data_IF_698313268116
#
_entry.id   IF_698313268116
#
_cell.length_a   1.000
_cell.length_b   1.000
_cell.length_c   1.000
_cell.angle_alpha   90.00
_cell.angle_beta   90.00
_cell.angle_gamma   90.00
#
_symmetry.space_group_name_H-M   'P 1'
#
loop_
_entity.id
_entity.type
_entity.pdbx_description
1 polymer ?
#
# COMPACT_ATOMS: atom_id res chain seq x y z
N UNK A 1 -0.28 -14.94 2.96
CA UNK A 1 -1.62 -15.04 3.60
C UNK A 1 -1.23 -16.03 5.01
N UNK A 2 -1.32 -15.52 6.28
CA UNK A 2 -0.67 -16.44 7.61
C UNK A 2 -2.15 -16.54 8.29
N UNK A 3 -2.95 -17.88 7.99
CA UNK A 3 -3.72 -18.03 8.81
C UNK A 3 -3.49 -19.05 9.83
N UNK A 4 -4.10 -18.88 11.30
CA UNK A 4 -3.92 -20.45 12.63
C UNK A 4 -2.04 -20.37 12.36
N UNK A 5 -1.51 -19.41 12.70
CA UNK A 5 0.02 -19.36 12.23
C UNK A 5 0.69 -20.24 11.38
N UNK A 6 -0.23 -20.37 10.12
CA UNK A 6 0.51 -21.48 9.13
C UNK A 6 0.07 -20.60 7.86
N UNK A 7 0.77 -20.34 6.53
CA UNK A 7 0.79 -19.97 5.51
C UNK A 7 -0.93 -20.41 5.14
N UNK A 8 -1.32 -19.64 4.49
CA UNK A 8 -2.92 -20.10 3.51
C UNK A 8 -2.55 -19.99 2.78
N UNK A 9 -2.61 -21.43 1.76
CA UNK A 9 -2.80 -21.65 -0.26
C UNK A 9 -1.22 -21.08 -0.24
N UNK A 10 -0.42 -21.63 -0.34
CA UNK A 10 1.00 -21.57 -0.61
C UNK A 10 0.96 -21.46 -2.14
N UNK A 11 0.16 -22.35 -2.76
CA UNK A 11 0.05 -22.51 -4.39
C UNK A 11 -0.40 -21.64 -4.92
N UNK A 12 -0.94 -20.57 -4.37
CA UNK A 12 -1.24 -18.82 -4.74
C UNK A 12 -0.59 -17.87 -4.94
N UNK A 13 -0.54 -17.45 -5.87
CA UNK A 13 -0.04 -16.00 -5.61
C UNK A 13 -0.58 -14.84 -5.76
N UNK A 14 -1.93 -15.20 -5.81
CA UNK A 14 -2.76 -13.87 -5.27
C UNK A 14 -3.43 -13.95 -4.68
N UNK A 15 -3.49 -15.63 -3.24
CA UNK A 15 -3.80 -15.21 -2.24
C UNK A 15 -3.10 -13.74 -0.61
N UNK A 16 -3.36 -13.04 -0.73
CA UNK A 16 -3.02 -11.96 0.12
C UNK A 16 -2.86 -10.60 -0.63
N UNK A 17 -2.81 -11.00 -1.84
CA UNK A 17 -2.19 -9.80 -2.95
C UNK A 17 -3.13 -8.36 -2.88
N UNK A 18 -2.79 -8.02 -1.90
CA UNK A 18 -3.81 -6.54 -1.13
C UNK A 18 -3.60 -5.43 -2.27
N UNK A 19 -2.39 -5.40 -3.18
CA UNK A 19 -2.02 -4.40 -3.96
C UNK A 19 -3.26 -4.89 -5.41
N UNK A 20 -3.45 -6.13 -5.89
CA UNK A 20 -4.36 -6.29 -7.03
C UNK A 20 -5.93 -6.50 -6.34
N UNK A 21 -6.06 -6.03 -5.22
CA UNK A 21 -7.69 -5.91 -5.58
C UNK A 21 -8.15 -4.80 -6.48
N UNK A 22 -9.47 -5.10 -7.08
CA UNK A 22 -9.74 -4.11 -7.68
C UNK A 22 -10.58 -3.19 -7.13
N UNK A 23 -10.35 -1.85 -7.23
CA UNK A 23 -10.67 -0.80 -6.84
C UNK A 23 -11.76 0.35 -7.76
N UNK A 24 -11.28 0.40 -8.60
CA UNK A 24 -11.75 1.07 -9.47
C UNK A 24 -12.28 0.94 -10.72
N UNK A 25 -13.37 0.29 -11.02
CA UNK A 25 -13.74 -0.41 -12.37
C UNK A 25 -13.51 0.04 -13.84
N UNK A 26 -12.84 -0.40 -14.73
CA UNK A 26 -12.48 -0.01 -15.94
C UNK A 26 -11.06 1.15 -15.71
N UNK A 27 -10.42 1.29 -14.16
CA UNK A 27 -9.44 1.71 -14.31
C UNK A 27 -8.16 1.64 -14.77
N UNK A 28 -6.89 2.31 -14.56
CA UNK A 28 -5.50 2.04 -14.96
C UNK A 28 -4.96 0.05 -15.12
N UNK A 29 -4.50 0.30 -16.03
CA UNK A 29 -4.26 -1.22 -16.31
C UNK A 29 -2.84 -1.46 -15.19
N UNK A 30 -3.11 -2.80 -14.72
CA UNK A 30 -1.94 -3.55 -14.08
C UNK A 30 -1.28 -4.09 -14.61
N UNK A 31 -0.14 -4.41 -13.78
CA UNK A 31 1.25 -5.54 -14.53
C UNK A 31 0.18 -7.14 -14.03
N UNK A 32 -0.43 -6.75 -13.21
CA UNK A 32 -1.52 -8.56 -13.29
C UNK A 32 -2.43 -8.78 -14.62
N UNK A 33 -2.34 -7.93 -15.23
CA UNK A 33 -3.22 -7.71 -16.70
C UNK A 33 -5.14 -7.42 -16.33
N UNK A 34 -5.22 -7.15 -15.39
CA UNK A 34 -6.61 -6.90 -14.76
C UNK A 34 -6.25 -5.28 -14.35
N UNK A 35 -7.89 -4.19 -14.87
CA UNK A 35 -7.82 -2.75 -14.80
C UNK A 35 -8.26 -2.36 -13.22
N UNK A 36 -7.54 -1.68 -12.94
CA UNK A 36 -8.60 -0.69 -11.52
C UNK A 36 -7.98 -1.18 -10.04
N UNK A 37 -6.36 -2.27 -10.30
CA UNK A 37 -5.80 -2.34 -8.94
C UNK A 37 -5.42 -1.36 -8.05
N UNK A 38 -5.52 -1.71 -7.29
CA UNK A 38 -4.83 -0.82 -5.91
C UNK A 38 -3.40 -0.39 -6.42
N UNK A 39 -2.77 -1.12 -6.79
CA UNK A 39 -0.78 -0.99 -7.22
C UNK A 39 -1.00 -0.18 -8.35
N UNK A 40 -1.65 -0.20 -9.29
CA UNK A 40 -1.88 0.83 -10.76
C UNK A 40 -1.95 2.52 -10.33
N UNK A 41 -2.10 2.68 -9.10
CA UNK A 41 -2.10 3.74 -8.43
C UNK A 41 -1.38 4.28 -7.44
N UNK A 42 -0.91 3.14 -6.93
CA UNK A 42 -0.17 3.54 -5.34
C UNK A 42 0.86 3.24 -4.88
N UNK A 43 1.50 2.15 -5.99
CA UNK A 43 2.94 1.73 -5.95
C UNK A 43 4.01 2.84 -6.26
N UNK A 44 4.99 2.45 -5.92
CA UNK A 44 5.90 3.16 -6.60
C UNK A 44 6.02 3.43 -8.00
N UNK A 45 6.06 2.44 -8.63
CA UNK A 45 6.03 2.65 -10.24
C UNK A 45 4.73 2.97 -10.24
N UNK A 46 3.70 2.93 -9.91
CA UNK A 46 2.45 3.94 -10.36
C UNK A 46 2.60 5.49 -10.13
N UNK A 47 3.79 6.11 -9.09
CA UNK A 47 3.71 7.05 -8.98
C UNK A 47 4.60 7.77 -10.22
N UNK A 48 6.07 6.96 -10.01
CA UNK A 48 7.23 7.50 -11.43
C UNK A 48 6.47 7.67 -12.38
N UNK A 49 5.17 6.93 -12.92
CA UNK A 49 4.26 7.50 -13.88
C UNK A 49 3.41 8.10 -14.22
N UNK A 50 3.26 8.45 -12.71
CA UNK A 50 2.34 10.52 -12.80
C UNK A 50 3.39 11.13 -12.53
N UNK A 51 4.76 11.18 -12.52
CA UNK A 51 5.61 12.13 -12.40
C UNK A 51 5.90 12.48 -13.80
N UNK A 52 6.63 11.33 -14.09
CA UNK A 52 6.93 11.83 -15.66
C UNK A 52 6.31 12.42 -16.71
N UNK A 53 4.83 11.93 -16.52
CA UNK A 53 3.60 12.85 -16.84
C UNK A 53 3.51 14.36 -16.99
N UNK A 54 4.03 14.58 -15.75
CA UNK A 54 3.66 16.26 -15.04
C UNK A 54 4.96 16.79 -15.30
N UNK A 55 5.64 16.70 -16.28
CA UNK A 55 6.76 16.88 -16.17
C UNK A 55 7.89 17.34 -14.90
N UNK A 56 7.79 16.21 -14.15
CA UNK A 56 8.80 16.00 -13.23
C UNK A 56 8.94 14.70 -13.24
N UNK A 57 9.88 14.48 -14.63
CA UNK A 57 10.58 13.10 -15.32
C UNK A 57 11.91 13.05 -14.07
N UNK A 58 12.47 13.70 -13.94
CA UNK A 58 13.89 13.53 -12.74
C UNK A 58 13.67 13.20 -11.80
N UNK A 59 12.15 13.36 -11.36
CA UNK A 59 12.00 12.91 -10.04
C UNK A 59 11.39 11.67 -9.31
N UNK A 60 12.16 10.97 -8.93
CA UNK A 60 11.69 9.70 -8.58
C UNK A 60 10.90 9.59 -7.25
N UNK A 61 9.67 8.68 -6.56
CA UNK A 61 9.07 8.81 -5.62
C UNK A 61 9.46 8.86 -4.16
N UNK A 62 10.91 8.14 -4.44
CA UNK A 62 11.58 8.68 -2.93
C UNK A 62 11.85 9.78 -3.14
N UNK A 63 12.56 10.42 -3.43
CA UNK A 63 13.19 11.84 -3.94
C UNK A 63 11.55 13.07 -3.77
N UNK A 64 10.37 12.32 -4.15
CA UNK A 64 9.55 13.42 -3.78
C UNK A 64 9.43 13.30 -2.43
N UNK A 65 8.82 12.22 -1.83
CA UNK A 65 8.58 11.50 -0.54
C UNK A 65 9.63 12.26 0.52
N UNK A 66 10.84 12.83 0.17
CA UNK A 66 11.43 13.42 1.09
C UNK A 66 12.12 14.35 0.69
N UNK A 67 12.13 15.26 -0.52
CA UNK A 67 12.52 16.63 -0.81
C UNK A 67 11.32 17.73 -1.05
N UNK A 68 10.25 17.10 -1.50
CA UNK A 68 8.97 17.74 -2.09
C UNK A 68 7.93 16.95 -1.28
N UNK A 69 8.08 17.09 -0.05
CA UNK A 69 6.86 16.33 0.67
C UNK A 69 5.54 17.42 1.13
N UNK A 70 6.15 18.20 0.93
CA UNK A 70 5.41 19.67 1.57
C UNK A 70 4.23 20.40 0.31
N UNK A 71 5.24 20.24 -0.99
CA UNK A 71 4.83 21.03 -2.07
C UNK A 71 3.18 20.40 -2.15
N UNK A 72 2.23 21.67 -2.89
CA UNK A 72 0.82 21.48 -3.50
C UNK A 72 0.60 20.04 -4.48
N UNK A 73 1.65 19.74 -4.94
CA UNK A 73 1.90 18.86 -5.98
C UNK A 73 1.86 17.31 -5.68
N UNK A 74 3.25 17.38 -5.04
CA UNK A 74 3.06 16.08 -3.77
C UNK A 74 2.07 15.90 -3.28
N UNK A 75 1.26 17.09 -2.53
CA UNK A 75 0.27 15.91 -0.86
C UNK A 75 -0.46 15.91 -1.87
N UNK A 76 -1.30 16.52 -3.70
CA UNK A 76 -1.75 15.93 -4.43
C UNK A 76 -2.07 14.55 -4.67
N UNK A 77 -0.70 14.33 -4.87
CA UNK A 77 -0.30 12.67 -5.69
C UNK A 77 -0.46 12.03 -4.54
N UNK A 78 0.33 11.94 -3.37
CA UNK A 78 0.05 11.44 -1.55
C UNK A 78 -1.28 11.03 -1.47
N UNK A 79 -2.29 12.10 -1.55
CA UNK A 79 -3.54 11.79 -0.80
C UNK A 79 -4.78 11.24 -2.03
N UNK A 80 -3.92 11.40 -3.31
CA UNK A 80 -4.86 10.47 -4.30
C UNK A 80 -4.83 9.07 -4.00
N UNK A 81 -3.08 8.87 -4.18
CA UNK A 81 -2.59 7.50 -4.17
C UNK A 81 -3.32 6.95 -2.59
N UNK A 82 -2.90 7.45 -1.56
CA UNK A 82 -3.46 6.67 -0.52
C UNK A 82 -4.89 6.92 0.07
N UNK A 83 -5.78 7.38 -0.64
CA UNK A 83 -7.16 6.95 -1.01
C UNK A 83 -7.38 5.65 -1.43
N UNK A 84 -6.31 5.15 -2.68
CA UNK A 84 -6.83 3.52 -2.63
C UNK A 84 -6.62 2.71 -1.84
N UNK A 85 -5.42 3.15 -1.03
CA UNK A 85 -4.71 1.94 -0.10
C UNK A 85 -6.24 1.97 1.05
N UNK A 86 -6.58 3.17 1.87
CA UNK A 86 -7.56 3.34 2.63
C UNK A 86 -8.77 2.52 2.07
N UNK A 87 -9.12 2.80 0.76
CA UNK A 87 -10.72 2.00 0.16
C UNK A 87 -9.97 0.51 0.24
N UNK A 88 -9.04 0.01 0.08
CA UNK A 88 -8.66 -1.72 0.13
C UNK A 88 -8.83 -2.01 1.76
N UNK A 89 -8.17 -1.21 2.62
CA UNK A 89 -8.22 -1.16 4.12
C UNK A 89 -9.69 -1.34 4.56
N UNK A 90 -10.37 -0.57 4.39
CA UNK A 90 -12.06 -0.37 4.71
C UNK A 90 -12.48 -1.78 4.04
N UNK A 91 -12.07 -2.01 2.84
CA UNK A 91 -12.55 -3.13 1.91
C UNK A 91 -11.94 -5.03 2.75
N UNK A 92 -11.12 -5.17 3.10
CA UNK A 92 -10.48 -5.93 3.86
C UNK A 92 -11.04 -6.18 5.38
N UNK A 93 -11.63 -4.93 6.01
CA UNK A 93 -11.65 -4.45 7.48
C UNK A 93 -13.06 -5.17 7.04
N UNK A 94 -14.23 -4.60 6.11
CA UNK A 94 -15.58 -4.63 5.97
C UNK A 94 -15.88 -6.55 5.38
N UNK A 95 -14.93 -6.93 5.01
CA UNK A 95 -14.74 -8.13 4.18
C UNK A 95 -14.60 -9.50 5.98
N UNK A 96 -13.43 -9.19 6.53
CA UNK A 96 -12.80 -9.90 7.45
C UNK A 96 -12.70 -9.56 8.67
N UNK A 97 -13.43 -8.59 9.42
CA UNK A 97 -13.23 -8.13 10.24
C UNK A 97 -12.32 -7.32 11.09
N UNK A 98 -10.92 -7.37 10.46
CA UNK A 98 -9.90 -7.16 10.63
C UNK A 98 -9.65 -6.11 10.85
N UNK A 99 -9.21 -5.21 11.93
CA UNK A 99 -9.26 -3.82 12.85
C UNK A 99 -7.74 -3.89 12.74
N UNK A 100 -6.69 -4.52 12.39
CA UNK A 100 -5.75 -4.29 13.02
C UNK A 100 -4.86 -4.18 11.66
N UNK A 101 -3.87 -3.14 10.98
CA UNK A 101 -2.84 -3.11 9.97
C UNK A 101 -1.82 -2.81 10.13
N UNK A 102 -0.83 -3.17 9.66
CA UNK A 102 0.38 -2.76 9.86
C UNK A 102 1.28 -2.13 8.30
N UNK A 103 1.79 -1.45 8.25
CA UNK A 103 2.28 -0.70 7.29
C UNK A 103 3.24 -0.85 7.01
N UNK A 104 3.99 -1.32 6.14
CA UNK A 104 5.46 -1.17 5.84
C UNK A 104 5.84 -0.77 4.57
N UNK A 105 7.63 -1.37 4.17
CA UNK A 105 7.68 -1.18 3.37
C UNK A 105 8.45 0.93 3.06
N UNK A 106 9.17 0.94 2.34
CA UNK A 106 10.32 2.38 2.22
C UNK A 106 8.98 3.21 1.82
N UNK A 107 7.90 3.08 0.74
CA UNK A 107 7.05 4.44 0.56
C UNK A 107 5.99 4.75 1.80
N UNK A 108 5.08 3.43 2.46
CA UNK A 108 4.26 3.22 3.20
C UNK A 108 4.82 3.91 4.87
N UNK A 109 6.48 3.47 4.98
CA UNK A 109 6.82 3.91 6.37
C UNK A 109 7.34 5.90 6.06
N UNK A 110 7.10 6.42 5.00
CA UNK A 110 7.47 7.86 4.85
C UNK A 110 6.41 8.75 5.82
N UNK A 111 6.43 9.36 6.16
CA UNK A 111 5.55 10.15 7.25
C UNK A 111 4.55 10.77 6.71
N UNK A 112 4.74 11.55 5.30
CA UNK A 112 3.42 11.76 4.99
C UNK A 112 2.54 11.10 4.32
N UNK A 113 2.91 10.27 4.02
CA UNK A 113 2.22 9.06 3.25
C UNK A 113 1.11 8.09 3.98
N UNK A 114 2.31 7.68 5.30
CA UNK A 114 1.45 7.16 5.84
C UNK A 114 0.21 7.56 6.81
N UNK A 115 0.83 9.23 7.39
CA UNK A 115 -0.50 10.06 7.89
C UNK A 115 -1.71 10.12 6.96
N UNK A 116 -1.01 10.18 5.54
CA UNK A 116 -2.37 10.40 4.70
C UNK A 116 -3.12 9.49 4.55
N UNK A 117 -2.42 7.72 4.40
CA UNK A 117 -3.42 6.69 5.15
C UNK A 117 -4.41 6.71 5.53
N UNK A 118 -3.85 7.22 7.26
CA UNK A 118 -4.59 6.84 7.94
C UNK A 118 -5.80 7.92 8.37
N UNK A 119 -5.47 9.66 7.81
CA UNK A 119 -6.29 10.21 7.22
C UNK A 119 -7.35 9.52 6.52
N UNK A 120 -7.34 9.28 5.53
CA UNK A 120 -8.20 8.65 4.05
C UNK A 120 -9.11 7.77 5.04
N UNK A 121 -8.42 6.96 5.34
CA UNK A 121 -9.27 5.59 6.12
C UNK A 121 -10.48 6.30 7.39
N UNK A 122 -9.96 7.52 7.82
CA UNK A 122 -10.88 7.72 8.92
C UNK A 122 -12.04 8.47 7.67
N UNK A 123 -11.60 9.12 6.71
CA UNK A 123 -12.46 9.89 5.97
C UNK A 123 -13.78 8.66 5.78
N UNK A 124 -13.33 7.68 5.07
CA UNK A 124 -14.11 6.68 4.41
C UNK A 124 -14.88 5.70 5.75
N UNK A 125 -14.33 5.63 6.81
CA UNK A 125 -15.01 4.79 7.95
C UNK A 125 -15.20 5.33 9.04
N UNK A 126 -16.29 5.22 10.20
CA UNK A 126 -16.26 5.74 11.37
C UNK A 126 -15.64 4.87 11.84
N UNK A 127 -15.71 3.16 11.60
CA UNK A 127 -15.43 2.25 12.60
C UNK A 127 -13.76 2.28 12.82
N UNK A 128 -13.53 1.83 14.13
CA UNK A 128 -11.96 1.78 14.56
C UNK A 128 -11.17 1.22 13.98
N UNK A 129 -10.30 1.48 13.20
CA UNK A 129 -9.07 0.99 12.67
C UNK A 129 -7.88 1.35 12.78
N UNK A 130 -7.08 0.23 13.67
CA UNK A 130 -5.67 0.84 14.05
C UNK A 130 -4.70 0.31 12.77
N UNK A 131 -3.87 1.20 12.72
CA UNK A 131 -2.99 1.48 11.08
C UNK A 131 -1.97 2.07 12.25
N UNK A 132 -0.75 0.92 12.07
CA UNK A 132 0.28 1.16 12.77
C UNK A 132 1.53 0.71 11.56
N UNK A 133 2.74 1.54 12.13
CA UNK A 133 4.21 1.28 10.71
C UNK A 133 4.62 -0.51 11.53
N UNK A 134 4.93 -0.92 10.98
CA UNK A 134 5.98 -2.20 10.94
C UNK A 134 7.29 -1.75 11.71
N UNK A 135 7.76 -2.64 12.87
CA UNK A 135 8.69 -2.51 13.78
C UNK A 135 9.96 -2.58 13.09
N UNK A 136 9.76 -4.04 11.96
CA UNK A 136 11.11 -4.24 11.16
C UNK A 136 11.65 -3.27 9.96
N UNK A 137 10.93 -2.31 10.02
CA UNK A 137 11.24 -1.46 9.03
C UNK A 137 11.62 -2.33 7.61
N UNK A 138 12.31 -2.02 7.15
CA UNK A 138 12.73 -2.68 5.25
C UNK A 138 13.34 -4.44 6.36
N UNK A 139 13.49 -4.59 7.36
CA UNK A 139 14.17 -5.96 7.44
C UNK A 139 13.52 -7.22 7.47
N UNK A 140 12.08 -6.68 7.58
CA UNK A 140 11.18 -7.71 7.44
C UNK A 140 10.68 -8.52 6.50
N UNK A 141 11.37 -8.46 5.43
CA UNK A 141 11.54 -9.83 4.64
C UNK A 141 13.04 -10.84 4.94
N UNK A 142 13.64 -10.43 5.32
CA UNK A 142 14.76 -11.16 5.89
C UNK A 142 14.46 -12.02 7.28
N UNK A 143 13.87 -11.36 8.23
CA UNK A 143 13.15 -12.02 9.27
C UNK A 143 11.96 -12.60 8.78
N UNK A 144 11.23 -12.76 8.30
CA UNK A 144 10.21 -13.60 7.29
C UNK A 144 11.12 -15.20 6.91
N UNK A 145 11.85 -14.63 6.17
CA UNK A 145 12.34 -15.60 5.95
C UNK A 145 13.15 -16.79 6.37
N UNK A 146 13.91 -15.96 7.79
CA UNK A 146 14.80 -17.03 9.03
C UNK A 146 13.54 -17.42 9.21
N UNK A 147 12.28 -17.11 9.52
CA UNK A 147 11.42 -17.87 10.31
C UNK A 147 11.04 -19.02 10.01
N UNK A 148 11.11 -18.95 8.08
CA UNK A 148 10.31 -19.92 7.34
C UNK A 148 11.74 -21.00 7.24
N UNK A 149 13.00 -20.91 7.24
CA UNK A 149 13.86 -21.64 7.75
C UNK A 149 14.05 -22.57 9.12
N UNK A 150 13.65 -22.05 9.90
CA UNK A 150 13.42 -22.48 11.22
C UNK A 150 12.31 -23.70 11.14
N UNK A 151 11.33 -23.37 10.68
CA UNK A 151 9.83 -24.50 10.51
C UNK A 151 10.42 -26.01 9.56
N UNK A 152 11.57 -25.67 8.85
CA UNK A 152 11.77 -27.09 8.53
C UNK A 152 12.86 -28.22 9.04
#
# INVERSE_FOLDING_TARGET
MIMNQKPFNEKSSLVGAFGHMVIKQNGKLCGCGRRGCIEAYASGNAIDKILKKTNKKNISTKNMLINYKDTKWSKKIISEATTFIAEGIVNVNTLTGIRNFIIGGSIGLSHNFFREIIKNTKKITKQNILIIKAGLKNDSEVFGCLAKSNDE
#
